data_IF_585274948380
#
_entry.id   IF_585274948380
#
_cell.length_a   1.000
_cell.length_b   1.000
_cell.length_c   1.000
_cell.angle_alpha   90.00
_cell.angle_beta   90.00
_cell.angle_gamma   90.00
#
_symmetry.space_group_name_H-M   'P 1'
#
loop_
_entity.id
_entity.type
_entity.pdbx_description
1 polymer ?
#
# COMPACT_ATOMS: atom_id res chain seq x y z
N UNK A 1 17.87 8.27 -22.57
CA UNK A 1 17.04 7.13 -22.25
C UNK A 1 16.55 7.73 -21.24
N UNK A 2 15.29 8.29 -21.26
CA UNK A 2 14.34 8.97 -20.23
C UNK A 2 13.59 7.60 -19.51
N UNK A 3 14.09 7.10 -18.26
CA UNK A 3 13.48 6.42 -17.36
C UNK A 3 11.85 6.40 -17.23
N UNK A 4 10.97 5.80 -18.15
CA UNK A 4 9.45 6.28 -18.02
C UNK A 4 9.28 5.77 -16.32
N UNK A 5 8.11 7.22 -15.58
CA UNK A 5 7.77 6.79 -14.21
C UNK A 5 7.68 5.51 -14.27
N UNK A 6 8.31 4.90 -12.68
CA UNK A 6 8.44 3.59 -12.70
C UNK A 6 7.32 3.42 -11.59
N UNK A 7 5.87 2.55 -12.00
CA UNK A 7 4.80 2.55 -11.41
C UNK A 7 4.55 1.18 -10.42
N UNK A 8 4.16 1.01 -9.12
CA UNK A 8 3.81 -0.25 -8.74
C UNK A 8 2.55 -0.02 -8.10
N UNK A 9 1.93 -1.33 -7.82
CA UNK A 9 0.43 -1.29 -7.30
C UNK A 9 0.39 -1.94 -6.10
N UNK A 10 -0.06 -1.64 -5.17
CA UNK A 10 -0.46 -2.27 -3.85
C UNK A 10 -1.74 -2.66 -3.67
N UNK A 11 -2.29 -4.51 -3.60
CA UNK A 11 -3.58 -5.17 -4.01
C UNK A 11 -3.54 -5.90 -2.42
N UNK A 12 -4.52 -6.17 -1.94
CA UNK A 12 -5.06 -6.74 -0.78
C UNK A 12 -6.13 -8.03 -1.14
N UNK A 13 -5.38 -9.46 -0.91
CA UNK A 13 -6.58 -10.22 -1.73
C UNK A 13 -6.61 -10.26 -2.80
N UNK A 14 -5.89 -9.35 -4.20
CA UNK A 14 -5.42 -9.19 -5.54
C UNK A 14 -6.41 -8.36 -5.62
N UNK A 15 -7.31 -7.86 -4.99
CA UNK A 15 -7.79 -6.50 -5.41
C UNK A 15 -6.87 -5.20 -5.06
N UNK A 16 -6.31 -4.54 -6.29
CA UNK A 16 -5.62 -3.08 -6.08
C UNK A 16 -6.51 -1.97 -5.11
N UNK A 17 -5.71 -1.71 -4.25
CA UNK A 17 -6.16 -0.63 -3.38
C UNK A 17 -5.52 0.48 -3.73
N UNK A 18 -4.17 0.81 -4.24
CA UNK A 18 -3.41 1.74 -4.51
C UNK A 18 -2.47 1.69 -5.66
N UNK A 19 -2.03 2.42 -6.38
CA UNK A 19 -1.04 2.38 -7.59
C UNK A 19 -0.54 4.29 -7.14
N UNK A 20 0.94 3.92 -6.91
CA UNK A 20 2.10 4.91 -6.99
C UNK A 20 3.10 4.83 -7.92
N UNK A 21 3.82 6.38 -8.11
CA UNK A 21 5.14 6.23 -8.88
C UNK A 21 6.19 6.92 -7.97
N UNK A 22 7.44 5.77 -8.47
CA UNK A 22 8.77 5.85 -7.73
C UNK A 22 9.35 7.69 -8.26
N UNK A 23 9.13 8.04 -6.87
CA UNK A 23 9.73 9.28 -7.49
C UNK A 23 11.26 8.69 -7.37
N UNK A 24 11.59 9.68 -8.48
CA UNK A 24 13.51 9.46 -8.73
C UNK A 24 14.44 10.67 -7.55
N UNK A 25 13.25 11.64 -6.76
CA UNK A 25 13.93 12.64 -6.26
C UNK A 25 14.37 12.12 -4.26
N UNK A 26 14.08 10.82 -4.46
CA UNK A 26 13.62 11.15 -1.93
C UNK A 26 15.04 9.79 -2.12
N UNK A 27 16.23 10.26 -2.66
CA UNK A 27 17.04 8.54 -2.25
C UNK A 27 18.22 8.24 -1.21
N UNK A 28 17.44 9.03 -0.11
CA UNK A 28 18.79 9.12 0.95
C UNK A 28 17.48 8.90 2.42
N UNK A 29 15.96 8.49 2.34
CA UNK A 29 15.43 8.66 3.35
C UNK A 29 14.14 7.52 3.25
N UNK A 30 14.33 6.32 4.81
CA UNK A 30 12.98 6.37 4.70
C UNK A 30 11.72 6.67 5.06
N UNK A 31 10.83 6.68 4.66
CA UNK A 31 9.40 7.44 5.01
C UNK A 31 8.27 6.55 5.30
N UNK A 32 7.40 6.51 6.31
CA UNK A 32 6.04 5.83 6.52
C UNK A 32 4.82 6.15 5.21
N UNK A 33 4.48 4.81 4.86
CA UNK A 33 3.18 5.86 3.70
C UNK A 33 1.89 4.77 4.34
N UNK A 34 0.62 5.42 4.12
CA UNK A 34 -0.33 4.80 4.87
C UNK A 34 -1.18 4.37 3.87
N UNK A 35 -1.91 3.47 3.80
CA UNK A 35 -2.87 2.93 2.49
C UNK A 35 -4.22 2.81 3.48
N UNK A 36 -5.42 3.21 3.47
CA UNK A 36 -6.25 2.51 3.87
C UNK A 36 -7.07 1.24 3.71
N UNK A 37 -7.22 0.56 4.09
CA UNK A 37 -8.21 -0.73 3.15
C UNK A 37 -9.17 -1.12 3.39
N UNK A 38 -10.10 -1.02 2.60
CA UNK A 38 -10.98 -0.96 2.74
C UNK A 38 -11.84 -2.26 3.71
N UNK A 39 -13.27 -1.81 4.58
CA UNK A 39 -13.34 -2.93 5.39
C UNK A 39 -14.03 -3.83 4.80
N UNK A 40 -14.62 -4.29 3.24
CA UNK A 40 -14.98 -5.44 2.64
C UNK A 40 -13.67 -6.21 2.41
N UNK A 41 -12.42 -5.62 2.04
CA UNK A 41 -11.75 -6.52 2.35
C UNK A 41 -10.68 -7.74 3.21
N UNK A 42 -10.79 -6.65 4.29
CA UNK A 42 -10.55 -7.31 5.63
C UNK A 42 -10.89 -7.64 7.20
N UNK A 43 -12.24 -6.95 7.09
CA UNK A 43 -13.29 -7.31 8.32
C UNK A 43 -13.59 -8.76 7.94
N UNK A 44 -13.36 -9.32 9.28
CA UNK A 44 -14.17 -10.36 9.96
C UNK A 44 -12.80 -11.76 9.13
N UNK A 45 -11.96 -11.02 8.51
CA UNK A 45 -10.93 -11.77 8.47
C UNK A 45 -9.68 -12.43 9.11
N UNK A 46 -9.25 -13.64 9.43
CA UNK A 46 -7.83 -13.50 10.29
C UNK A 46 -6.81 -13.09 9.50
N UNK A 47 -6.35 -12.94 8.46
CA UNK A 47 -5.49 -13.38 7.25
C UNK A 47 -5.69 -12.41 6.14
N UNK A 48 -5.34 -11.47 5.37
CA UNK A 48 -5.42 -11.14 4.36
C UNK A 48 -4.10 -11.06 3.35
N UNK A 49 -3.60 -10.98 2.53
CA UNK A 49 -2.71 -11.26 1.81
C UNK A 49 -2.31 -9.53 1.02
N UNK A 50 -0.79 -9.21 1.32
CA UNK A 50 -0.09 -7.81 0.68
C UNK A 50 0.29 -8.33 -0.11
N UNK A 51 0.30 -7.57 -1.33
CA UNK A 51 1.04 -7.83 -2.69
C UNK A 51 1.10 -6.60 -3.05
N UNK A 52 2.77 -6.37 -3.61
CA UNK A 52 3.27 -5.62 -4.17
C UNK A 52 3.72 -5.67 -5.27
N UNK A 53 3.30 -4.87 -6.68
CA UNK A 53 3.50 -5.67 -8.13
C UNK A 53 3.47 -4.05 -9.14
N UNK A 54 4.34 -4.90 -10.17
CA UNK A 54 4.46 -3.68 -10.91
C UNK A 54 3.37 -3.44 -11.75
N UNK A 55 2.89 -2.44 -11.95
CA UNK A 55 1.60 -1.50 -12.91
C UNK A 55 1.54 -2.34 -14.39
N UNK A 56 2.62 -2.62 -14.85
CA UNK A 56 3.04 -3.21 -16.30
C UNK A 56 3.86 -4.01 -16.09
N UNK A 57 4.28 -4.13 -17.79
CA UNK A 57 5.22 -5.42 -18.13
C UNK A 57 6.41 -4.84 -17.86
N UNK A 58 7.04 -3.20 -17.55
CA UNK A 58 8.53 -2.86 -17.05
C UNK A 58 8.13 -2.04 -15.76
N UNK A 59 8.83 -2.14 -14.88
CA UNK A 59 9.30 -1.07 -13.94
C UNK A 59 9.95 -1.79 -12.77
N UNK A 60 9.81 -1.11 -11.29
CA UNK A 60 10.40 -1.49 -10.45
C UNK A 60 9.06 -1.44 -8.97
N UNK A 61 9.69 -2.27 -8.15
CA UNK A 61 9.31 -2.06 -6.53
C UNK A 61 10.00 -1.47 -5.85
N UNK A 62 9.82 -0.19 -5.21
CA UNK A 62 10.64 0.29 -3.96
C UNK A 62 11.17 -0.45 -2.93
N UNK A 63 12.45 -0.45 -2.41
CA UNK A 63 12.53 -1.41 -1.05
C UNK A 63 11.58 -0.62 -0.24
N UNK A 64 10.98 -2.40 0.34
CA UNK A 64 10.34 -2.10 1.46
C UNK A 64 10.85 -2.32 2.52
N UNK A 65 10.79 -1.98 3.73
CA UNK A 65 11.83 -2.28 4.62
C UNK A 65 11.08 -2.64 5.91
N UNK A 66 9.86 -2.05 6.08
CA UNK A 66 8.63 -2.45 6.88
C UNK A 66 7.27 -2.77 6.34
N UNK A 67 6.55 -3.65 7.40
CA UNK A 67 5.09 -3.04 7.08
C UNK A 67 4.24 -3.51 8.32
N UNK A 68 3.28 -2.63 8.24
CA UNK A 68 2.47 -2.49 9.73
C UNK A 68 1.47 -2.27 9.41
N UNK A 69 0.40 -3.21 10.05
CA UNK A 69 -1.35 -2.65 10.12
C UNK A 69 -1.85 -2.80 10.82
N UNK A 70 -2.25 -1.42 10.50
CA UNK A 70 -3.07 -0.55 12.00
C UNK A 70 -4.38 -0.73 11.93
N UNK A 71 -5.08 -1.36 13.01
CA UNK A 71 -6.34 -1.74 13.41
C UNK A 71 -6.63 -0.53 14.11
N UNK A 72 -7.44 0.34 13.80
CA UNK A 72 -8.56 1.22 14.50
C UNK A 72 -9.63 0.66 14.73
N UNK A 73 -9.76 0.55 16.25
CA UNK A 73 -10.82 0.23 16.72
C UNK A 73 -11.98 1.82 16.34
N UNK A 74 -13.08 1.18 15.71
CA UNK A 74 -14.09 2.08 15.42
C UNK A 74 -14.60 1.99 17.13
N UNK A 75 -14.17 3.71 17.55
CA UNK A 75 -15.04 3.84 18.77
C UNK A 75 -16.38 4.46 18.16
N UNK A 76 -16.95 3.57 19.64
CA UNK A 76 -18.96 3.85 19.05
C UNK A 76 -19.00 5.07 19.77
N UNK A 77 -19.23 5.71 19.13
CA UNK A 77 -19.61 7.66 19.56
C UNK A 77 -20.60 7.17 19.92
N UNK A 78 -20.09 7.34 21.80
CA UNK A 78 -21.06 7.27 23.23
C UNK A 78 -20.98 8.79 23.08
N UNK A 79 -21.70 9.37 22.82
CA UNK A 79 -22.29 10.95 22.51
C UNK A 79 -23.45 10.87 24.38
N UNK A 80 -22.87 11.47 25.25
CA UNK A 80 -24.13 11.63 26.18
C UNK A 80 -25.28 12.29 26.13
#
# INVERSE_FOLDING_TARGET
>A
RRRAAETFEILVDGQAIAAEQIESSQPERLYPVQYPIPPALAQGKERVTIRFQKAGTSGAIPGIYGIRLIHTPTQPETNR
#
